data_IF_503746214667
#
_entry.id   IF_503746214667
#
_cell.length_a   1.000
_cell.length_b   1.000
_cell.length_c   1.000
_cell.angle_alpha   90.00
_cell.angle_beta   90.00
_cell.angle_gamma   90.00
#
_symmetry.space_group_name_H-M   'P 1'
#
loop_
_entity.id
_entity.type
_entity.pdbx_description
1 polymer ?
#
# COMPACT_ATOMS: atom_id res chain seq x y z
N UNK A 1 -9.98 8.75 -8.79
CA UNK A 1 -10.27 10.15 -8.46
C UNK A 1 -10.12 10.50 -6.78
N UNK A 2 -9.30 11.42 -6.92
CA UNK A 2 -9.23 11.88 -5.19
C UNK A 2 -10.10 13.08 -4.82
N UNK A 3 -11.17 12.77 -4.39
CA UNK A 3 -12.39 13.34 -4.02
C UNK A 3 -11.72 14.06 -2.53
N UNK A 4 -11.39 15.39 -1.77
CA UNK A 4 -11.44 15.87 -0.78
C UNK A 4 -12.33 16.94 -0.30
N UNK A 5 -13.52 17.18 0.95
CA UNK A 5 -13.84 17.97 0.72
C UNK A 5 -15.16 17.79 -0.08
N UNK A 6 -15.60 16.67 -0.66
CA UNK A 6 -16.62 16.53 -1.69
C UNK A 6 -16.62 17.45 -3.05
N UNK A 7 -15.23 17.91 -3.49
CA UNK A 7 -14.38 18.28 -4.20
C UNK A 7 -13.54 17.34 -4.96
N UNK A 8 -13.63 17.58 -6.60
CA UNK A 8 -12.68 16.43 -7.21
C UNK A 8 -11.23 17.55 -7.53
N UNK A 9 -10.61 16.91 -7.29
CA UNK A 9 -9.31 17.34 -6.82
C UNK A 9 -8.34 16.96 -8.61
N UNK A 10 -7.89 18.13 -9.17
CA UNK A 10 -7.04 17.86 -10.41
C UNK A 10 -5.48 18.22 -10.62
N UNK A 11 -4.61 17.16 -10.38
CA UNK A 11 -3.18 17.96 -10.38
C UNK A 11 -2.88 18.24 -11.43
N UNK A 12 -2.17 19.58 -11.42
CA UNK A 12 -1.55 20.42 -12.38
C UNK A 12 -0.45 20.11 -13.01
N UNK A 13 0.35 18.98 -12.32
CA UNK A 13 1.46 18.00 -12.70
C UNK A 13 1.31 16.92 -12.18
N UNK A 14 1.88 16.01 -13.68
CA UNK A 14 1.46 14.69 -13.02
C UNK A 14 2.62 14.09 -11.32
N UNK A 15 1.56 13.78 -10.59
CA UNK A 15 2.31 13.09 -9.18
C UNK A 15 2.81 11.71 -9.77
N UNK A 16 4.26 11.55 -9.35
CA UNK A 16 4.72 9.96 -9.79
C UNK A 16 3.15 9.11 -8.68
N UNK A 17 2.08 8.69 -9.26
CA UNK A 17 1.40 8.05 -8.50
C UNK A 17 1.99 6.48 -7.40
N UNK A 18 1.72 7.20 -6.42
CA UNK A 18 1.87 5.55 -5.40
C UNK A 18 2.00 4.48 -6.21
N UNK A 19 2.60 3.72 -7.01
CA UNK A 19 2.61 2.52 -8.02
C UNK A 19 1.23 1.41 -7.16
N UNK A 20 0.44 1.57 -8.16
CA UNK A 20 -0.53 0.29 -7.33
C UNK A 20 0.17 -1.06 -6.86
N UNK A 21 -0.33 -0.90 -5.56
CA UNK A 21 0.05 -1.97 -4.69
C UNK A 21 -0.02 -3.32 -5.24
N UNK A 22 1.32 -3.68 -6.20
CA UNK A 22 1.48 -4.80 -6.88
C UNK A 22 1.26 -5.77 -5.48
N UNK A 23 -0.03 -6.33 -5.65
CA UNK A 23 -0.28 -7.28 -4.19
C UNK A 23 0.13 -8.94 -4.89
N UNK A 24 1.56 -8.92 -4.84
CA UNK A 24 2.28 -10.00 -5.48
C UNK A 24 4.06 -9.48 -3.94
N UNK A 25 3.51 -10.03 -3.11
CA UNK A 25 4.95 -10.05 -1.89
C UNK A 25 4.16 -11.11 -1.08
N UNK A 26 4.81 -11.48 -0.24
CA UNK A 26 4.82 -12.28 1.21
C UNK A 26 3.41 -11.92 1.58
N UNK A 27 3.10 -13.44 2.22
CA UNK A 27 1.97 -13.16 3.65
C UNK A 27 3.02 -13.44 5.00
N UNK A 28 2.47 -12.50 5.67
CA UNK A 28 2.85 -12.57 7.35
C UNK A 28 2.07 -13.98 7.81
N UNK A 29 3.22 -14.51 8.38
CA UNK A 29 3.28 -16.17 8.81
C UNK A 29 2.44 -15.85 9.99
N UNK A 30 2.05 -14.68 10.34
CA UNK A 30 1.16 -15.08 12.20
C UNK A 30 0.26 -14.56 11.95
N UNK A 31 -0.60 -13.24 10.73
CA UNK A 31 -1.47 -12.18 10.48
C UNK A 31 -2.05 -12.45 9.16
N UNK A 32 -1.55 -13.43 8.39
CA UNK A 32 -2.18 -13.69 7.25
C UNK A 32 -2.26 -12.28 5.95
N UNK A 33 -1.13 -10.83 6.76
CA UNK A 33 -1.16 -9.66 5.90
C UNK A 33 -0.23 -9.37 4.88
N UNK A 34 -0.61 -9.19 3.64
CA UNK A 34 0.23 -9.06 2.85
C UNK A 34 1.38 -8.09 3.36
N UNK A 35 2.51 -8.38 2.87
CA UNK A 35 3.61 -7.93 2.75
C UNK A 35 4.45 -7.60 1.50
N UNK A 36 5.80 -6.74 1.64
CA UNK A 36 6.39 -6.34 1.07
C UNK A 36 7.20 -7.48 0.74
N UNK A 37 7.89 -8.03 -0.65
CA UNK A 37 8.97 -8.90 -0.96
C UNK A 37 10.14 -8.25 -0.09
N UNK A 38 10.74 -8.64 0.77
CA UNK A 38 11.08 -9.74 0.96
C UNK A 38 10.89 -10.34 2.57
N UNK A 39 9.95 -9.11 3.20
CA UNK A 39 9.28 -9.24 4.35
C UNK A 39 8.69 -10.49 5.06
N UNK A 40 8.81 -11.60 5.81
CA UNK A 40 7.93 -12.59 6.62
C UNK A 40 6.94 -12.27 7.48
N UNK A 41 7.15 -11.52 8.07
CA UNK A 41 6.71 -10.69 9.55
C UNK A 41 5.69 -9.40 9.11
N UNK A 42 4.96 -9.05 9.74
CA UNK A 42 4.72 -7.28 9.28
C UNK A 42 4.90 -6.77 10.04
N UNK A 43 5.47 -7.00 11.70
CA UNK A 43 5.45 -6.22 13.17
C UNK A 43 6.53 -7.01 13.90
N UNK A 44 6.98 -6.79 14.78
CA UNK A 44 8.17 -7.27 15.99
C UNK A 44 7.17 -8.20 16.44
N UNK A 45 5.74 -8.14 16.89
CA UNK A 45 4.77 -8.67 17.49
C UNK A 45 4.51 -9.68 16.88
N UNK A 46 4.49 -9.87 15.08
CA UNK A 46 4.03 -11.01 14.53
C UNK A 46 5.28 -12.00 14.08
N UNK A 47 6.03 -11.68 14.77
CA UNK A 47 7.96 -12.05 13.88
C UNK A 47 8.10 -13.30 15.41
#
# INVERSE_FOLDING_TARGET
>A
AYTTNSAKVVFLTQRPQSRPFRGSGNICSTCDRSLQEPFLFCSLACK
#
